data_IF_877332303986
#
_entry.id   IF_877332303986
#
_cell.length_a   1.000
_cell.length_b   1.000
_cell.length_c   1.000
_cell.angle_alpha   90.00
_cell.angle_beta   90.00
_cell.angle_gamma   90.00
#
_symmetry.space_group_name_H-M   'P 1'
#
loop_
_entity.id
_entity.type
_entity.pdbx_description
1 polymer ?
#
# COMPACT_ATOMS: atom_id res chain seq x y z
N UNK A 1 -19.27 -28.73 -11.49
CA UNK A 1 -18.84 -28.27 -9.89
C UNK A 1 -17.55 -28.15 -10.62
N UNK A 2 -17.15 -26.96 -9.98
CA UNK A 2 -15.13 -26.49 -9.95
C UNK A 2 -14.61 -27.40 -8.50
N UNK A 3 -14.72 -28.85 -8.74
CA UNK A 3 -14.17 -30.05 -7.79
C UNK A 3 -13.14 -29.73 -7.61
N UNK A 4 -12.03 -29.77 -8.72
CA UNK A 4 -10.93 -30.09 -8.59
C UNK A 4 -9.47 -28.85 -8.59
N UNK A 5 -10.21 -27.62 -8.76
CA UNK A 5 -9.36 -26.48 -8.98
C UNK A 5 -9.80 -25.22 -8.96
N UNK A 6 -10.30 -25.41 -7.63
CA UNK A 6 -10.82 -24.45 -6.86
C UNK A 6 -9.67 -23.43 -6.17
N UNK A 7 -8.67 -24.47 -5.97
CA UNK A 7 -7.35 -23.94 -4.93
C UNK A 7 -6.27 -23.01 -5.91
N UNK A 8 -6.66 -23.50 -7.11
CA UNK A 8 -5.34 -22.86 -8.16
C UNK A 8 -6.35 -21.65 -8.64
N UNK A 9 -7.37 -21.59 -8.72
CA UNK A 9 -8.28 -20.00 -9.12
C UNK A 9 -7.99 -19.41 -7.95
N UNK A 10 -8.38 -19.56 -6.66
CA UNK A 10 -7.94 -19.00 -5.54
C UNK A 10 -6.62 -18.36 -5.60
N UNK A 11 -5.08 -19.22 -5.81
CA UNK A 11 -4.14 -18.88 -5.62
C UNK A 11 -3.65 -17.95 -6.72
N UNK A 12 -3.91 -18.35 -8.09
CA UNK A 12 -3.71 -16.85 -9.18
C UNK A 12 -4.82 -16.10 -9.26
N UNK A 13 -5.86 -15.69 -7.83
CA UNK A 13 -6.45 -14.62 -8.04
C UNK A 13 -5.97 -13.72 -6.77
N UNK A 14 -5.53 -14.11 -6.26
CA UNK A 14 -4.85 -13.79 -5.05
C UNK A 14 -3.32 -12.96 -5.32
N UNK A 15 -2.62 -14.27 -6.32
CA UNK A 15 -0.99 -13.83 -7.11
C UNK A 15 -1.44 -12.39 -7.26
N UNK A 16 -2.54 -11.98 -8.50
CA UNK A 16 -2.70 -10.61 -8.33
C UNK A 16 -3.08 -10.08 -8.01
N UNK A 17 -3.40 -10.04 -6.93
CA UNK A 17 -4.02 -9.12 -6.05
C UNK A 17 -2.97 -8.95 -5.38
N UNK A 18 -2.12 -9.57 -4.57
CA UNK A 18 -1.02 -9.28 -3.74
C UNK A 18 -0.39 -8.54 -4.74
N UNK A 19 0.61 -8.72 -6.18
CA UNK A 19 1.05 -8.17 -7.06
C UNK A 19 0.57 -6.79 -7.34
N UNK A 20 -0.76 -6.47 -7.19
CA UNK A 20 -0.98 -5.09 -7.35
C UNK A 20 -1.00 -4.60 -6.24
N UNK A 21 -1.25 -5.09 -4.98
CA UNK A 21 -0.87 -4.35 -3.73
C UNK A 21 0.41 -4.07 -3.49
N UNK A 22 1.54 -4.70 -4.14
CA UNK A 22 3.22 -4.47 -3.66
C UNK A 22 2.91 -3.31 -4.77
N UNK A 23 2.70 -3.70 -5.59
CA UNK A 23 3.22 -1.87 -6.46
C UNK A 23 2.72 -0.49 -5.83
N UNK A 24 1.35 -0.93 -5.38
CA UNK A 24 0.51 0.32 -4.43
C UNK A 24 1.59 0.66 -3.66
N UNK A 25 1.74 -0.18 -2.75
CA UNK A 25 3.12 0.15 -1.73
C UNK A 25 4.13 0.56 -1.82
N UNK A 26 5.04 0.28 -2.98
CA UNK A 26 6.42 0.81 -3.27
C UNK A 26 5.95 2.23 -4.05
N UNK A 27 4.92 2.36 -4.17
CA UNK A 27 4.61 4.15 -4.99
C UNK A 27 4.03 4.53 -3.62
N UNK A 28 3.47 4.43 -2.93
CA UNK A 28 2.93 4.97 -1.16
C UNK A 28 4.25 5.43 -0.29
N UNK A 29 5.48 4.31 -0.18
CA UNK A 29 6.23 4.56 0.42
C UNK A 29 7.33 5.67 0.02
N UNK A 30 7.09 5.82 -1.52
CA UNK A 30 8.01 6.76 -1.97
C UNK A 30 7.50 8.20 -2.02
N UNK A 31 6.03 8.27 -2.27
CA UNK A 31 5.47 9.26 -1.68
C UNK A 31 5.56 10.19 -0.40
N UNK A 32 5.39 8.83 0.61
CA UNK A 32 5.97 8.99 2.00
C UNK A 32 7.04 10.09 2.38
N UNK A 33 8.15 9.21 1.47
CA UNK A 33 9.63 9.26 1.66
C UNK A 33 9.87 10.64 1.43
N UNK A 34 9.80 11.28 -0.39
CA UNK A 34 9.49 12.52 -0.24
C UNK A 34 8.79 13.81 0.08
N UNK A 35 7.10 12.87 0.56
CA UNK A 35 6.76 14.09 1.39
C UNK A 35 7.61 14.50 2.56
N UNK A 36 8.17 13.70 3.23
CA UNK A 36 9.05 14.06 4.86
C UNK A 36 10.23 14.42 4.15
N UNK A 37 10.91 14.59 3.01
CA UNK A 37 12.39 15.14 2.93
C UNK A 37 11.78 16.62 2.58
N UNK A 38 10.67 16.75 1.68
CA UNK A 38 10.45 18.15 1.41
C UNK A 38 9.56 19.08 2.39
N UNK A 39 8.68 18.45 3.54
CA UNK A 39 7.90 19.17 4.27
C UNK A 39 7.98 18.70 5.72
N UNK A 40 8.96 18.41 6.21
CA UNK A 40 9.31 17.79 7.32
C UNK A 40 8.67 16.34 7.74
N UNK A 41 9.04 15.67 8.55
CA UNK A 41 8.62 14.39 9.14
C UNK A 41 7.10 14.64 9.91
N UNK A 42 6.41 15.91 10.06
CA UNK A 42 5.41 16.33 11.13
C UNK A 42 3.98 16.07 10.40
N UNK A 43 3.46 15.32 10.41
CA UNK A 43 2.18 15.21 9.29
C UNK A 43 1.17 16.40 9.61
N UNK A 44 1.17 17.27 10.85
CA UNK A 44 0.41 17.87 11.52
C UNK A 44 0.46 19.39 10.52
N UNK A 45 2.34 19.35 10.66
CA UNK A 45 2.55 20.59 9.48
C UNK A 45 2.70 20.53 7.99
N UNK A 46 2.17 18.72 7.77
CA UNK A 46 2.63 18.74 6.07
C UNK A 46 1.43 18.11 5.33
N UNK A 47 0.60 18.84 4.68
CA UNK A 47 -0.58 18.49 4.38
C UNK A 47 -0.43 17.14 3.08
N UNK A 48 0.68 16.86 2.68
CA UNK A 48 1.17 16.18 1.65
C UNK A 48 1.39 14.87 2.09
N UNK A 49 2.04 15.01 3.26
CA UNK A 49 2.62 13.25 4.21
C UNK A 49 1.50 13.57 5.06
N UNK A 50 0.51 13.98 5.28
CA UNK A 50 -0.90 13.30 5.77
C UNK A 50 -1.44 12.56 4.98
N UNK A 51 -2.05 13.37 3.77
CA UNK A 51 -2.74 12.40 2.59
C UNK A 51 -1.94 11.24 2.52
N UNK A 52 -0.54 11.10 2.32
CA UNK A 52 0.30 9.94 1.64
C UNK A 52 0.04 9.04 2.80
N UNK A 53 -0.16 9.37 3.82
CA UNK A 53 0.01 8.40 5.33
C UNK A 53 -1.76 8.10 5.73
N UNK A 54 -2.60 8.56 5.19
CA UNK A 54 -4.21 8.69 5.42
C UNK A 54 -3.83 7.58 3.80
N UNK A 55 -3.94 7.79 2.56
CA UNK A 55 -3.67 6.88 1.46
C UNK A 55 -3.32 5.35 1.85
N UNK A 56 -1.75 5.71 2.52
CA UNK A 56 -0.79 4.14 2.90
C UNK A 56 -1.96 3.35 3.79
N UNK A 57 -2.98 3.99 4.99
CA UNK A 57 -3.68 3.33 5.66
C UNK A 57 -5.02 2.89 5.14
N UNK A 58 -5.54 3.50 3.99
CA UNK A 58 -6.87 2.79 3.18
C UNK A 58 -6.59 1.94 2.40
N UNK A 59 -5.00 1.45 2.49
CA UNK A 59 -4.43 0.12 1.43
C UNK A 59 -4.19 -1.13 2.01
N UNK A 60 -4.15 -0.79 3.57
CA UNK A 60 -4.08 -1.74 4.99
C UNK A 60 -2.51 -2.00 4.90
N UNK A 61 -1.35 -0.56 4.26
CA UNK A 61 -0.11 -0.65 4.65
C UNK A 61 0.24 -1.16 6.57
N UNK A 62 1.08 -1.73 6.88
CA UNK A 62 1.48 -1.92 8.18
C UNK A 62 1.53 -0.74 8.49
N UNK A 63 1.93 -0.79 9.81
CA UNK A 63 2.29 1.03 11.03
C UNK A 63 3.55 1.19 10.71
N UNK A 64 4.52 -0.43 10.87
CA UNK A 64 5.70 -0.26 10.72
C UNK A 64 6.77 0.30 9.49
N UNK A 65 5.69 0.30 8.17
CA UNK A 65 6.23 0.70 6.91
C UNK A 65 5.36 2.64 6.47
N UNK A 66 4.90 2.62 7.12
CA UNK A 66 4.63 4.04 7.20
C UNK A 66 5.69 5.17 7.80
#
# INVERSE_FOLDING_TARGET
MAGHSKWKQIKRKKAVADQRRGAAFTKLIKEITVAARTGGGDAEKNPRLRTAVAAAKAENMPADNI
#
